data_IF_952259557872
#
_entry.id   IF_952259557872
#
_cell.length_a   1.000
_cell.length_b   1.000
_cell.length_c   1.000
_cell.angle_alpha   90.00
_cell.angle_beta   90.00
_cell.angle_gamma   90.00
#
_symmetry.space_group_name_H-M   'P 1'
#
loop_
_entity.id
_entity.type
_entity.pdbx_description
1 polymer ?
#
# COMPACT_ATOMS: atom_id res chain seq x y z
N UNK A 1 -21.03 -39.31 -6.65
CA UNK A 1 -19.69 -38.17 -6.50
C UNK A 1 -20.29 -37.14 -6.42
N UNK A 2 -19.96 -35.81 -5.54
CA UNK A 2 -20.77 -34.72 -5.26
C UNK A 2 -19.71 -33.62 -5.50
N UNK A 3 -19.91 -33.52 -7.19
CA UNK A 3 -18.55 -32.06 -7.28
C UNK A 3 -19.38 -31.34 -6.74
N UNK A 4 -18.31 -31.01 -5.33
CA UNK A 4 -18.71 -29.59 -4.83
C UNK A 4 -18.01 -28.20 -5.77
N UNK A 5 -18.99 -27.67 -6.59
CA UNK A 5 -18.93 -26.59 -6.92
C UNK A 5 -18.60 -25.44 -5.58
N UNK A 6 -16.92 -25.32 -5.51
CA UNK A 6 -16.77 -23.88 -4.84
C UNK A 6 -17.01 -22.54 -5.67
N UNK A 7 -17.67 -22.09 -5.01
CA UNK A 7 -18.69 -20.89 -6.08
C UNK A 7 -17.35 -19.67 -5.65
N UNK A 8 -16.92 -19.23 -6.39
CA UNK A 8 -15.98 -18.27 -7.14
C UNK A 8 -16.31 -17.15 -6.21
N UNK A 9 -15.26 -16.73 -5.53
CA UNK A 9 -15.62 -15.15 -5.27
C UNK A 9 -16.14 -13.93 -6.26
N UNK A 10 -17.50 -13.34 -5.81
CA UNK A 10 -18.10 -12.09 -6.45
C UNK A 10 -17.84 -11.70 -5.73
N UNK A 11 -17.19 -10.59 -5.97
CA UNK A 11 -17.35 -8.85 -5.03
C UNK A 11 -16.78 -7.83 -6.24
N UNK A 12 -17.66 -6.58 -6.01
CA UNK A 12 -17.60 -5.68 -6.87
C UNK A 12 -17.15 -4.07 -6.00
N UNK A 13 -17.51 -3.15 -6.62
CA UNK A 13 -17.83 -1.54 -5.91
C UNK A 13 -18.99 -1.12 -6.56
N UNK A 14 -19.48 -0.52 -5.71
CA UNK A 14 -20.96 0.31 -6.00
C UNK A 14 -19.89 1.82 -5.88
N UNK A 15 -20.75 2.39 -6.53
CA UNK A 15 -20.46 3.92 -6.18
C UNK A 15 -19.41 4.38 -5.83
N UNK A 16 -18.04 4.08 -6.42
CA UNK A 16 -16.43 4.72 -6.23
C UNK A 16 -16.90 6.06 -6.00
N UNK A 17 -17.00 7.03 -5.21
CA UNK A 17 -16.81 8.50 -4.73
C UNK A 17 -15.81 8.62 -3.74
N UNK A 18 -15.13 10.40 -4.58
CA UNK A 18 -14.25 10.81 -3.87
C UNK A 18 -14.99 11.65 -2.56
N UNK A 19 -14.05 11.77 -1.18
CA UNK A 19 -14.91 11.77 -0.44
C UNK A 19 -13.74 13.46 -0.43
N UNK A 20 -12.60 13.43 -0.41
CA UNK A 20 -11.36 14.48 0.48
C UNK A 20 -10.06 14.52 -0.66
N UNK A 21 -9.51 15.62 -0.90
CA UNK A 21 -8.23 15.38 -1.33
C UNK A 21 -7.39 15.74 0.02
N UNK A 22 -6.10 14.75 -0.01
CA UNK A 22 -5.13 14.72 1.03
C UNK A 22 -4.05 15.07 0.13
N UNK A 23 -3.76 16.18 0.79
CA UNK A 23 -2.02 17.24 0.63
C UNK A 23 -1.26 17.13 1.41
N UNK A 24 -0.45 16.44 1.41
CA UNK A 24 0.83 15.87 1.95
C UNK A 24 1.64 17.23 2.14
N UNK A 25 1.91 18.04 1.63
CA UNK A 25 2.33 19.10 1.54
C UNK A 25 1.94 20.39 3.16
N UNK A 26 0.25 19.99 2.65
CA UNK A 26 -0.21 20.46 4.05
C UNK A 26 -0.20 20.50 5.50
N UNK A 27 -0.52 18.95 5.25
CA UNK A 27 -0.70 17.73 6.83
C UNK A 27 0.63 17.44 6.97
N UNK A 28 1.84 17.74 6.08
CA UNK A 28 2.99 17.16 6.41
C UNK A 28 3.26 15.68 6.83
N UNK A 29 4.10 15.18 6.38
CA UNK A 29 4.52 14.01 6.70
C UNK A 29 3.59 13.01 5.65
N UNK A 30 4.28 11.57 5.07
CA UNK A 30 3.77 10.62 4.33
C UNK A 30 2.43 9.78 4.80
N UNK A 31 1.51 9.37 4.12
CA UNK A 31 0.46 8.86 4.61
C UNK A 31 0.29 7.33 5.44
N UNK A 32 -0.39 7.03 6.77
CA UNK A 32 1.00 5.89 7.28
C UNK A 32 -0.66 5.09 7.71
N UNK A 33 -1.53 5.65 8.02
CA UNK A 33 -3.23 5.23 8.51
C UNK A 33 -4.22 5.55 8.14
N UNK A 34 -5.25 4.70 7.90
CA UNK A 34 -6.28 4.79 7.45
C UNK A 34 -7.36 3.63 8.09
N UNK A 35 -8.34 4.91 9.20
CA UNK A 35 -9.39 4.12 9.68
C UNK A 35 -10.56 4.19 9.83
N UNK A 36 -11.91 3.27 9.84
CA UNK A 36 -13.13 3.73 9.75
C UNK A 36 -13.54 3.91 11.23
N UNK A 37 -14.15 5.20 11.52
CA UNK A 37 -15.39 5.06 12.87
C UNK A 37 -15.99 3.85 13.16
N UNK A 38 -16.47 3.45 14.34
CA UNK A 38 -17.40 2.29 14.59
C UNK A 38 -18.70 2.52 13.77
N UNK A 39 -19.28 3.57 13.75
CA UNK A 39 -20.06 3.96 12.92
C UNK A 39 -20.44 4.46 12.02
N UNK A 40 -19.30 3.94 10.95
CA UNK A 40 -18.77 4.38 9.78
C UNK A 40 -19.45 6.03 9.43
N UNK A 41 -19.24 6.64 10.42
CA UNK A 41 -19.32 8.05 9.69
C UNK A 41 -18.43 8.74 9.57
N UNK A 42 -17.41 8.71 9.72
CA UNK A 42 -16.10 9.02 10.26
C UNK A 42 -14.66 8.32 9.46
N UNK A 43 -13.58 8.57 8.88
CA UNK A 43 -12.68 8.38 9.00
C UNK A 43 -11.54 8.97 9.32
N UNK A 44 -10.75 7.94 10.16
CA UNK A 44 -9.43 8.71 10.74
C UNK A 44 -8.08 8.46 9.28
N UNK A 45 -7.56 9.62 9.65
CA UNK A 45 -6.16 9.52 8.87
C UNK A 45 -4.71 9.64 9.92
N UNK A 46 -3.85 9.03 9.50
CA UNK A 46 -2.57 9.80 9.91
C UNK A 46 -1.80 9.71 9.07
N UNK A 47 -0.92 11.09 9.69
CA UNK A 47 0.89 11.15 8.84
C UNK A 47 1.60 10.85 9.69
N UNK A 48 3.05 10.58 9.05
CA UNK A 48 4.30 10.43 9.82
C UNK A 48 5.19 10.89 9.03
N UNK A 49 6.25 11.62 9.91
CA UNK A 49 7.72 12.22 9.34
C UNK A 49 8.18 11.12 9.89
N UNK A 50 9.05 10.28 8.73
CA UNK A 50 10.83 9.72 9.17
C UNK A 50 11.91 10.07 8.84
N UNK A 51 12.68 10.62 9.87
CA UNK A 51 14.26 10.67 9.63
C UNK A 51 15.21 10.12 8.56
N UNK A 52 16.23 10.39 8.02
CA UNK A 52 16.91 9.67 6.90
C UNK A 52 17.13 7.89 7.47
N UNK A 53 16.85 7.55 8.90
CA UNK A 53 17.18 6.18 9.16
C UNK A 53 15.61 5.36 9.18
N UNK A 54 14.53 5.91 8.67
CA UNK A 54 13.10 5.51 8.76
C UNK A 54 12.53 5.87 9.55
N UNK A 55 13.12 5.95 10.90
CA UNK A 55 12.33 6.48 12.75
C UNK A 55 11.45 7.14 12.45
N UNK A 56 10.10 6.92 12.61
CA UNK A 56 9.05 7.55 13.36
C UNK A 56 9.83 8.91 14.34
N UNK A 57 9.86 10.18 13.34
CA UNK A 57 9.70 11.15 14.20
C UNK A 57 8.62 12.35 15.04
N UNK A 58 7.51 11.68 14.26
CA UNK A 58 6.53 12.71 14.60
C UNK A 58 5.23 12.08 13.38
N UNK A 59 4.08 12.30 14.48
CA UNK A 59 2.60 11.66 13.82
C UNK A 59 1.83 12.69 14.20
N UNK A 60 0.91 12.76 12.86
CA UNK A 60 -0.43 13.96 13.33
C UNK A 60 -1.82 13.03 12.45
N UNK A 61 -2.94 13.63 13.41
CA UNK A 61 -4.16 12.51 13.34
C UNK A 61 -5.01 13.46 12.64
N UNK A 62 -5.71 13.23 12.00
CA UNK A 62 -7.02 13.78 11.14
C UNK A 62 -7.91 12.94 11.37
N UNK A 63 -9.49 13.36 11.37
CA UNK A 63 -10.77 13.30 10.74
C UNK A 63 -11.80 13.66 9.57
N UNK A 64 -11.75 12.86 9.03
CA UNK A 64 -12.90 13.33 7.89
C UNK A 64 -13.74 12.66 7.59
N UNK A 65 -15.26 13.61 7.49
CA UNK A 65 -16.28 13.03 7.34
C UNK A 65 -16.78 12.68 6.14
N UNK A 66 -17.29 10.96 5.89
CA UNK A 66 -18.10 10.37 4.91
C UNK A 66 -18.81 10.75 4.23
N UNK A 67 -19.44 12.32 4.66
CA UNK A 67 -20.31 12.96 4.10
C UNK A 67 -19.27 14.07 3.06
N UNK A 68 -18.15 14.24 3.56
CA UNK A 68 -17.76 14.93 2.76
C UNK A 68 -17.32 16.13 3.51
N UNK A 69 -16.33 17.20 3.80
CA UNK A 69 -16.25 18.57 3.24
C UNK A 69 -14.86 19.05 3.95
N UNK A 70 -14.05 18.46 4.82
CA UNK A 70 -12.86 19.08 5.61
C UNK A 70 -12.15 18.07 6.14
N UNK A 71 -11.21 18.19 5.67
CA UNK A 71 -9.48 17.42 6.83
C UNK A 71 -9.58 18.11 8.49
N UNK A 72 -9.94 17.89 9.74
CA UNK A 72 -10.02 18.44 10.57
C UNK A 72 -8.95 17.26 11.55
N UNK A 73 -7.87 18.60 12.09
CA UNK A 73 -7.04 17.96 12.75
C UNK A 73 -7.56 17.39 14.72
N UNK A 74 -6.89 16.73 15.04
CA UNK A 74 -6.51 16.16 16.29
C UNK A 74 -5.47 16.17 16.69
N UNK A 75 -5.55 16.27 18.30
CA UNK A 75 -4.54 15.87 18.79
C UNK A 75 -3.81 14.79 19.12
N UNK A 76 -4.63 13.62 19.08
CA UNK A 76 -4.16 12.64 19.71
C UNK A 76 -4.75 11.22 18.43
N UNK A 77 -4.15 9.86 18.31
CA UNK A 77 -5.10 8.90 17.84
C UNK A 77 -6.30 8.63 18.80
N UNK A 78 -7.22 8.35 17.81
CA UNK A 78 -8.67 8.08 19.18
C UNK A 78 -8.71 6.63 19.23
N UNK A 79 -8.71 6.19 20.64
CA UNK A 79 -8.28 4.74 21.10
C UNK A 79 -9.56 3.77 19.86
N UNK A 80 -10.58 3.92 19.24
CA UNK A 80 -11.38 3.38 18.19
C UNK A 80 -10.11 3.20 16.43
N UNK A 81 -9.56 4.22 16.38
CA UNK A 81 -8.55 3.98 15.37
C UNK A 81 -7.43 2.81 15.74
N UNK A 82 -7.30 3.03 17.00
CA UNK A 82 -5.83 2.26 17.22
C UNK A 82 -6.56 0.70 17.67
N UNK A 83 -7.84 0.28 17.91
CA UNK A 83 -8.58 -0.63 17.84
C UNK A 83 -8.55 -1.15 16.83
N UNK A 84 -9.11 -0.14 15.60
CA UNK A 84 -9.25 -0.55 14.87
C UNK A 84 -8.13 -0.91 13.27
N UNK A 85 -6.96 -0.42 13.76
CA UNK A 85 -5.53 -1.11 13.75
C UNK A 85 -5.29 -2.35 14.17
N UNK A 86 -5.50 -2.83 15.51
CA UNK A 86 -4.97 -3.55 16.08
C UNK A 86 -5.64 -5.34 15.77
N UNK A 87 -6.64 -5.03 14.55
CA UNK A 87 -7.27 -6.40 13.85
C UNK A 87 -7.24 -6.38 12.03
N UNK A 88 -7.29 -4.65 11.62
CA UNK A 88 -6.71 -4.86 10.22
C UNK A 88 -5.23 -5.08 10.14
N UNK A 89 -4.43 -4.67 10.70
CA UNK A 89 -2.80 -4.57 10.32
C UNK A 89 -2.33 -5.96 11.06
N UNK A 90 -2.96 -6.71 11.49
CA UNK A 90 -2.72 -7.80 12.16
C UNK A 90 -2.02 -9.21 11.01
N UNK A 91 -1.49 -9.97 11.84
CA UNK A 91 -0.78 -11.08 11.23
C UNK A 91 -2.15 -11.90 10.13
N UNK A 92 -2.74 -12.21 10.91
CA UNK A 92 -3.91 -13.10 10.78
C UNK A 92 -5.61 -12.50 10.33
N UNK A 93 -6.42 -13.03 9.61
CA UNK A 93 -7.32 -12.71 9.48
C UNK A 93 -8.22 -12.59 11.13
N UNK A 94 -9.25 -11.70 11.24
CA UNK A 94 -9.99 -11.74 12.70
C UNK A 94 -11.36 -12.69 12.69
N UNK A 95 -11.67 -13.16 11.67
CA UNK A 95 -12.65 -14.31 11.22
C UNK A 95 -11.79 -15.80 11.45
N UNK A 96 -10.85 -15.45 10.50
CA UNK A 96 -10.05 -17.03 10.17
C UNK A 96 -8.10 -17.19 10.42
N UNK A 97 -8.27 -16.94 12.13
CA UNK A 97 -6.61 -17.47 12.33
C UNK A 97 -5.92 -18.50 11.20
N UNK A 98 -5.89 -19.08 10.45
CA UNK A 98 -5.41 -20.01 9.42
C UNK A 98 -5.20 -18.97 8.17
N UNK A 99 -5.96 -17.95 7.86
CA UNK A 99 -6.02 -17.08 6.97
C UNK A 99 -4.95 -15.61 7.42
N UNK A 100 -3.75 -16.05 7.33
CA UNK A 100 -2.66 -15.15 7.74
C UNK A 100 -1.51 -14.99 6.44
N UNK A 101 -1.10 -13.77 6.99
CA UNK A 101 0.11 -13.63 6.29
C UNK A 101 1.72 -14.46 6.47
N UNK A 102 2.10 -14.95 5.34
CA UNK A 102 3.59 -15.14 5.39
C UNK A 102 4.39 -14.28 4.91
N UNK A 103 5.50 -13.94 6.08
CA UNK A 103 6.72 -12.80 5.37
C UNK A 103 7.48 -14.08 5.47
N UNK A 104 8.25 -13.84 4.27
CA UNK A 104 9.36 -14.83 3.96
C UNK A 104 10.55 -13.52 3.91
N UNK A 105 11.47 -13.98 3.94
CA UNK A 105 13.34 -12.69 3.70
C UNK A 105 14.08 -14.22 3.09
N UNK A 106 14.72 -13.53 1.84
CA UNK A 106 15.84 -14.11 1.21
C UNK A 106 16.61 -12.81 0.89
N UNK A 107 18.50 -12.97 0.64
CA UNK A 107 19.21 -12.35 0.53
C UNK A 107 19.69 -12.41 -0.97
N UNK A 108 19.65 -11.33 -1.85
CA UNK A 108 19.69 -11.44 -3.08
C UNK A 108 21.14 -10.66 -3.62
N UNK A 109 22.00 -10.79 -4.57
CA UNK A 109 23.05 -10.03 -5.25
C UNK A 109 22.35 -9.58 -6.44
N UNK A 110 22.19 -8.32 -6.72
CA UNK A 110 21.97 -7.34 -7.47
C UNK A 110 22.34 -6.65 -8.08
N UNK A 111 22.73 -6.97 -9.31
CA UNK A 111 23.62 -6.23 -10.51
C UNK A 111 23.08 -4.80 -10.79
N UNK A 112 23.77 -3.83 -10.16
CA UNK A 112 23.45 -2.39 -10.91
C UNK A 112 23.19 -2.34 -12.07
N UNK A 113 22.69 -2.45 -13.24
CA UNK A 113 22.55 -2.06 -14.59
C UNK A 113 22.29 -0.32 -15.19
N UNK A 114 23.32 0.09 -14.68
CA UNK A 114 23.35 1.14 -15.31
C UNK A 114 23.57 1.47 -16.14
N UNK A 115 22.08 1.56 -17.29
CA UNK A 115 22.28 2.13 -18.47
C UNK A 115 23.11 3.28 -18.70
N UNK A 116 24.04 4.13 -19.07
CA UNK A 116 24.36 5.37 -19.56
C UNK A 116 23.13 5.90 -20.13
N UNK A 117 22.53 6.76 -19.22
CA UNK A 117 21.69 7.38 -20.42
C UNK A 117 22.40 8.79 -21.19
N UNK A 118 22.46 8.55 -22.26
CA UNK A 118 23.51 8.98 -23.30
C UNK A 118 23.34 10.75 -23.87
N UNK A 119 22.90 11.27 -22.36
CA UNK A 119 22.58 12.83 -22.38
C UNK A 119 24.12 13.68 -22.52
N UNK A 120 25.29 12.90 -21.92
CA UNK A 120 26.07 13.32 -22.29
C UNK A 120 27.07 14.05 -23.36
N UNK A 121 26.27 12.78 -24.83
CA UNK A 121 26.98 13.04 -25.55
C UNK A 121 26.12 14.72 -26.77
N UNK A 122 25.42 15.00 -26.08
CA UNK A 122 24.65 16.17 -26.94
C UNK A 122 24.88 17.47 -26.41
N UNK A 123 26.16 17.87 -25.58
CA UNK A 123 26.64 19.54 -25.79
C UNK A 123 27.82 19.38 -26.13
N UNK A 124 28.18 20.03 -27.28
CA UNK A 124 28.95 19.83 -28.03
C UNK A 124 29.84 20.97 -27.24
N UNK A 125 30.75 20.76 -26.45
CA UNK A 125 31.79 21.29 -25.77
C UNK A 125 33.20 20.97 -26.39
N UNK A 126 34.06 21.09 -26.36
CA UNK A 126 35.63 21.45 -27.12
C UNK A 126 35.88 20.04 -26.56
N UNK A 127 35.87 18.56 -26.80
CA UNK A 127 36.80 17.26 -26.42
C UNK A 127 37.98 17.79 -25.78
N UNK A 128 38.29 17.66 -25.15
CA UNK A 128 40.06 17.54 -24.99
C UNK A 128 39.69 15.82 -25.17
N UNK A 129 41.14 15.56 -25.94
CA UNK A 129 41.28 14.22 -26.56
C UNK A 129 41.80 13.05 -25.43
N UNK A 130 41.83 13.52 -23.82
CA UNK A 130 42.43 12.78 -22.59
C UNK A 130 41.55 12.56 -21.94
N UNK A 131 39.99 12.95 -21.74
CA UNK A 131 38.97 12.74 -21.02
C UNK A 131 37.95 11.67 -21.80
N UNK A 132 38.55 10.61 -22.15
CA UNK A 132 37.83 8.80 -22.44
C UNK A 132 37.38 8.82 -20.69
N UNK A 133 36.23 8.11 -20.58
CA UNK A 133 35.62 7.59 -19.18
C UNK A 133 36.35 6.07 -19.44
N UNK A 134 37.28 6.18 -18.59
CA UNK A 134 38.21 4.41 -19.24
C UNK A 134 37.35 3.38 -19.00
N UNK A 135 37.74 2.48 -19.97
CA UNK A 135 36.29 1.19 -19.83
C UNK A 135 36.71 0.19 -18.53
N UNK A 136 37.39 0.52 -17.98
CA UNK A 136 37.73 -0.20 -16.64
C UNK A 136 36.32 0.95 -15.08
N UNK A 137 36.59 2.29 -15.54
CA UNK A 137 35.43 2.75 -15.04
C UNK A 137 34.19 2.84 -15.34
N UNK A 138 33.49 2.04 -16.47
CA UNK A 138 32.43 1.70 -16.95
C UNK A 138 31.95 0.57 -16.23
N UNK A 139 33.43 -0.22 -16.26
CA UNK A 139 33.50 -1.98 -15.93
C UNK A 139 33.19 -2.23 -14.50
N UNK A 140 33.96 -0.82 -13.84
CA UNK A 140 33.70 -1.06 -12.07
C UNK A 140 31.89 -0.33 -11.71
N UNK A 141 31.36 0.47 -12.61
CA UNK A 141 30.10 1.07 -12.41
C UNK A 141 29.23 -0.03 -12.68
N UNK A 142 29.35 -1.16 -13.72
CA UNK A 142 28.77 -2.22 -14.07
C UNK A 142 28.78 -3.41 -13.39
N UNK A 143 29.79 -3.57 -12.39
CA UNK A 143 30.19 -4.64 -11.62
C UNK A 143 30.22 -4.13 -10.01
N UNK A 144 29.09 -3.36 -10.11
CA UNK A 144 28.89 -2.87 -8.32
C UNK A 144 27.57 -3.66 -7.98
N UNK A 145 27.98 -5.13 -7.51
CA UNK A 145 26.91 -6.37 -7.13
C UNK A 145 26.78 -5.65 -5.33
N UNK A 146 25.03 -4.91 -5.36
CA UNK A 146 25.06 -5.03 -4.12
C UNK A 146 24.03 -5.91 -3.43
N UNK A 147 24.23 -6.62 -2.12
CA UNK A 147 23.35 -7.59 -1.31
C UNK A 147 22.10 -6.85 -0.92
N UNK A 148 21.16 -7.39 -1.31
CA UNK A 148 19.57 -6.79 -0.97
C UNK A 148 18.93 -7.76 -0.19
N UNK A 149 17.93 -7.50 0.08
CA UNK A 149 17.48 -8.16 1.54
C UNK A 149 15.98 -7.41 0.93
N UNK A 150 15.34 -9.04 0.59
CA UNK A 150 14.01 -8.79 -0.26
C UNK A 150 13.08 -9.73 0.77
N UNK A 151 11.97 -8.88 1.41
CA UNK A 151 10.49 -9.68 2.07
C UNK A 151 9.88 -9.34 1.12
N UNK A 152 8.93 -10.69 0.93
CA UNK A 152 7.90 -11.18 0.28
C UNK A 152 6.80 -11.32 1.31
N UNK A 153 5.49 -10.48 1.24
CA UNK A 153 4.48 -11.02 1.69
C UNK A 153 3.22 -11.82 1.44
N UNK A 154 3.21 -12.50 1.50
CA UNK A 154 2.04 -13.81 0.62
C UNK A 154 1.14 -14.37 1.69
N UNK A 155 -0.54 -14.74 0.59
CA UNK A 155 -1.32 -15.74 1.69
C UNK A 155 -1.67 -16.78 1.07
N UNK A 156 -1.01 -18.00 1.10
CA UNK A 156 -1.00 -19.31 0.42
C UNK A 156 0.02 -18.90 -0.80
N UNK A 157 -0.84 -19.36 -1.73
CA UNK A 157 0.16 -19.03 -3.15
C UNK A 157 0.18 -17.48 -3.66
N UNK A 158 -0.81 -16.86 -3.16
CA UNK A 158 -1.07 -14.89 -3.99
C UNK A 158 0.24 -14.33 -3.30
N UNK A 159 0.84 -13.87 -3.79
CA UNK A 159 1.86 -12.58 -3.54
C UNK A 159 1.26 -11.24 -3.14
N UNK A 160 1.37 -10.95 -1.70
CA UNK A 160 0.67 -9.76 -2.52
C UNK A 160 1.57 -8.29 -1.91
N UNK A 161 3.02 -8.68 -2.03
CA UNK A 161 4.01 -7.80 -2.38
C UNK A 161 5.57 -8.39 -1.87
N UNK A 162 6.63 -7.60 -2.55
CA UNK A 162 7.77 -7.61 -2.05
C UNK A 162 8.48 -6.16 -2.17
N UNK A 163 9.65 -5.81 -1.51
CA UNK A 163 10.27 -5.29 -0.49
C UNK A 163 11.80 -5.03 -0.80
N UNK A 164 12.36 -4.48 -1.21
CA UNK A 164 13.67 -4.67 -1.38
C UNK A 164 14.88 -3.59 -0.25
N UNK A 165 15.08 -4.17 0.32
CA UNK A 165 16.39 -2.62 0.98
C UNK A 165 14.98 -2.02 1.75
N UNK A 166 13.86 -2.66 1.97
CA UNK A 166 12.80 -1.24 2.78
C UNK A 166 11.96 -2.03 4.08
N UNK A 167 11.66 -1.84 4.91
CA UNK A 167 10.86 -1.74 5.60
C UNK A 167 9.12 -2.59 5.48
N UNK A 168 9.17 -3.79 5.88
CA UNK A 168 7.50 -3.81 5.49
C UNK A 168 6.72 -3.25 6.82
N UNK A 169 5.86 -2.43 6.17
CA UNK A 169 4.62 -1.67 7.26
C UNK A 169 3.39 -2.62 7.05
N UNK A 170 2.88 -3.20 7.78
CA UNK A 170 1.23 -4.24 7.96
C UNK A 170 0.44 -2.70 7.92
N UNK A 171 -0.72 -3.37 7.14
CA UNK A 171 -1.87 -1.96 6.81
C UNK A 171 -1.85 -1.18 6.34
N UNK A 172 -0.21 -0.80 6.01
CA UNK A 172 -0.48 0.40 4.41
C UNK A 172 -0.94 -0.44 3.52
N UNK A 173 -0.45 -1.40 3.07
CA UNK A 173 -0.46 -2.37 1.75
C UNK A 173 -1.95 -3.15 1.54
N UNK A 174 -2.11 -3.41 2.76
CA UNK A 174 -3.26 -5.07 3.24
C UNK A 174 -4.25 -4.26 4.14
N UNK A 175 -5.28 -4.97 4.40
CA UNK A 175 -6.12 -4.52 5.27
C UNK A 175 -7.09 -5.76 5.21
N UNK A 176 -7.23 -6.88 6.39
CA UNK A 176 -8.54 -7.65 6.70
C UNK A 176 -9.91 -6.95 6.70
N UNK A 177 -10.81 -7.49 6.52
CA UNK A 177 -12.10 -7.27 7.23
C UNK A 177 -12.24 -7.38 8.09
N UNK A 178 -13.67 -6.86 9.25
CA UNK A 178 -13.69 -7.44 9.66
C UNK A 178 -14.43 -9.13 10.77
N UNK A 179 -14.36 -9.37 11.35
CA UNK A 179 -15.35 -10.74 11.87
C UNK A 179 -16.69 -9.90 11.44
N UNK A 180 -17.20 -11.00 10.75
CA UNK A 180 -17.17 -12.73 10.41
C UNK A 180 -16.55 -12.75 9.11
N UNK A 181 -16.31 -11.44 8.43
CA UNK A 181 -15.52 -11.68 6.81
C UNK A 181 -14.39 -11.76 6.78
N UNK A 182 -14.22 -13.28 6.00
CA UNK A 182 -12.76 -13.54 6.04
C UNK A 182 -12.51 -13.25 4.63
N UNK A 183 -11.95 -11.96 4.57
CA UNK A 183 -11.81 -10.98 3.21
C UNK A 183 -10.50 -10.56 3.77
N UNK A 184 -9.54 -10.54 2.60
CA UNK A 184 -8.05 -9.58 2.69
C UNK A 184 -8.39 -8.43 1.37
N UNK A 185 -8.49 -7.76 1.74
CA UNK A 185 -8.27 -6.47 0.66
C UNK A 185 -6.56 -5.77 0.90
N UNK A 186 -5.44 -5.77 -0.44
CA UNK A 186 -4.60 -5.68 -0.44
C UNK A 186 -4.00 -4.59 -2.12
N UNK A 187 -3.17 -3.95 -1.94
CA UNK A 187 -2.99 -2.67 -3.00
C UNK A 187 -1.71 -3.59 -3.62
N UNK A 188 -1.65 -3.57 -5.04
CA UNK A 188 -0.72 -3.89 -5.60
C UNK A 188 0.32 -2.71 -5.83
N UNK A 189 1.65 -3.24 -5.45
CA UNK A 189 3.03 -2.15 -5.48
C UNK A 189 2.77 -1.70 -7.23
N UNK A 190 2.58 -2.08 -8.00
CA UNK A 190 2.95 -1.67 -9.29
C UNK A 190 1.77 -0.56 -9.86
N UNK A 191 1.17 -0.32 -8.62
CA UNK A 191 -0.12 0.76 -8.90
C UNK A 191 -1.39 0.36 -9.73
N UNK A 192 -1.70 -0.96 -9.30
CA UNK A 192 -2.90 -1.93 -10.34
C UNK A 192 -4.00 -1.14 -9.12
N UNK A 193 -5.05 -2.07 -9.65
CA UNK A 193 -6.31 -2.06 -8.91
C UNK A 193 -6.14 -2.60 -7.09
N UNK A 194 -6.76 -2.26 -6.32
CA UNK A 194 -7.07 -3.74 -5.07
C UNK A 194 -7.16 -4.48 -5.48
N UNK A 195 -7.13 -5.27 -4.76
CA UNK A 195 -7.44 -6.97 -5.02
C UNK A 195 -8.19 -7.28 -3.88
N UNK A 196 -8.69 -8.21 -3.23
CA UNK A 196 -9.85 -8.69 -2.62
C UNK A 196 -9.34 -10.58 -2.72
N UNK A 197 -8.58 -10.89 -1.63
CA UNK A 197 -8.69 -12.47 -1.48
C UNK A 197 -9.53 -12.94 0.20
N UNK A 198 -10.33 -14.55 -0.43
CA UNK A 198 -10.88 -14.74 0.36
C UNK A 198 -9.83 -16.12 1.20
N UNK A 199 -10.39 -16.56 2.24
CA UNK A 199 -10.13 -17.41 3.17
C UNK A 199 -10.28 -19.05 2.02
N UNK A 200 -10.88 -19.12 1.10
CA UNK A 200 -10.63 -20.04 0.49
C UNK A 200 -9.60 -20.21 -0.97
N UNK A 201 -9.39 -19.11 -1.13
CA UNK A 201 -8.19 -18.68 -2.25
C UNK A 201 -9.06 -17.76 -3.45
N UNK A 202 -10.53 -18.02 -3.37
CA UNK A 202 -10.91 -16.45 -4.68
C UNK A 202 -10.83 -14.96 -4.54
N UNK A 203 -10.41 -14.74 -5.42
CA UNK A 203 -9.68 -13.62 -5.72
C UNK A 203 -10.30 -13.05 -7.18
N UNK A 204 -10.51 -11.50 -6.51
CA UNK A 204 -10.79 -10.71 -7.80
C UNK A 204 -10.44 -9.08 -7.34
N UNK A 205 -10.14 -8.89 -8.81
CA UNK A 205 -9.87 -6.89 -8.32
C UNK A 205 -11.39 -6.17 -8.63
N UNK A 206 -10.86 -4.95 -7.82
CA UNK A 206 -11.80 -4.28 -7.36
C UNK A 206 -11.85 -3.18 -8.96
N UNK A 207 -12.43 -2.99 -9.63
CA UNK A 207 -12.33 -2.38 -10.78
C UNK A 207 -12.65 -0.98 -10.15
N UNK A 208 -12.46 -0.17 -11.20
CA UNK A 208 -12.75 1.41 -10.47
C UNK A 208 -11.46 2.16 -9.68
N UNK A 209 -11.16 1.30 -8.70
CA UNK A 209 -9.54 1.57 -8.30
C UNK A 209 -8.59 1.68 -9.18
N UNK A 210 -7.58 2.37 -8.80
CA UNK A 210 -6.09 2.59 -9.41
C UNK A 210 -5.29 3.27 -8.35
N UNK A 211 -3.74 3.04 -8.62
CA UNK A 211 -2.96 3.33 -7.49
C UNK A 211 -3.19 3.38 -5.82
N UNK A 212 -3.75 2.70 -5.73
CA UNK A 212 -4.51 2.44 -4.18
C UNK A 212 -3.71 2.55 -3.16
N UNK A 213 -3.81 2.87 -2.05
CA UNK A 213 -2.49 2.66 -1.15
C UNK A 213 -3.76 2.53 0.29
N UNK A 214 -3.59 1.97 1.58
CA UNK A 214 -4.61 2.23 2.77
C UNK A 214 -5.73 1.48 2.30
N UNK A 215 -5.82 0.17 2.00
CA UNK A 215 -7.41 0.08 1.65
C UNK A 215 -7.96 -0.23 3.29
N UNK A 216 -9.16 0.03 3.55
CA UNK A 216 -9.72 -0.14 4.83
C UNK A 216 -11.07 -0.31 4.69
N UNK A 217 -11.76 -1.12 5.43
CA UNK A 217 -13.04 -2.06 5.38
C UNK A 217 -13.70 -1.40 6.70
N UNK A 218 -15.24 -0.64 6.32
CA UNK A 218 -16.09 -0.17 7.34
C UNK A 218 -16.17 -1.67 8.63
N UNK A 219 -15.98 -0.98 9.60
CA UNK A 219 -16.49 -2.47 10.84
C UNK A 219 -17.75 -3.40 10.49
N UNK A 220 -18.67 -2.39 9.61
CA UNK A 220 -20.11 -3.87 8.83
C UNK A 220 -19.56 -4.24 8.08
N UNK A 221 -18.09 -4.20 7.31
CA UNK A 221 -18.00 -5.07 5.91
C UNK A 221 -18.44 -4.83 5.28
N UNK A 222 -19.25 -3.57 5.10
CA UNK A 222 -20.37 -3.25 3.75
C UNK A 222 -19.63 -2.07 2.91
N UNK A 223 -18.63 -1.26 3.43
CA UNK A 223 -17.85 -0.35 2.51
C UNK A 223 -16.42 -0.75 2.60
N UNK A 224 -15.59 -0.03 1.36
CA UNK A 224 -13.99 0.19 1.76
C UNK A 224 -13.54 1.32 1.24
N UNK A 225 -12.55 2.20 2.25
CA UNK A 225 -11.95 3.36 1.64
C UNK A 225 -10.71 2.64 1.19
N UNK A 226 -9.90 3.64 0.26
CA UNK A 226 -8.73 3.60 -0.04
C UNK A 226 -8.17 5.26 -0.19
N UNK A 227 -6.49 5.56 -0.23
CA UNK A 227 -6.40 6.87 -1.27
C UNK A 227 -5.57 6.31 -2.31
N UNK A 228 -6.08 6.85 -2.91
CA UNK A 228 -5.52 6.89 -4.62
C UNK A 228 -4.54 7.83 -5.08
N UNK A 229 -3.29 7.66 -5.06
CA UNK A 229 -2.43 8.04 -5.15
C UNK A 229 -2.35 9.20 -6.55
N UNK A 230 -2.31 10.32 -6.62
CA UNK A 230 -2.32 11.42 -7.76
C UNK A 230 -0.95 11.85 -8.17
N UNK A 231 -0.45 11.84 -6.86
CA UNK A 231 1.22 12.57 -7.41
C UNK A 231 1.94 12.20 -6.19
N UNK A 232 3.24 12.64 -6.41
CA UNK A 232 3.95 12.50 -5.01
C UNK A 232 3.43 12.71 -3.57
N UNK A 233 2.62 14.24 -3.50
CA UNK A 233 2.67 14.87 -2.36
C UNK A 233 0.65 14.91 -2.23
N UNK A 234 0.13 14.20 -3.31
CA UNK A 234 -1.56 14.22 -3.18
C UNK A 234 -2.35 13.10 -3.46
N UNK A 235 -3.43 12.62 -2.52
CA UNK A 235 -4.26 11.58 -2.85
C UNK A 235 -5.51 11.88 -2.85
N UNK A 236 -6.20 11.11 -3.33
CA UNK A 236 -7.41 11.23 -3.20
C UNK A 236 -8.63 10.32 -2.31
N UNK A 237 -8.72 10.56 -1.19
CA UNK A 237 -9.70 9.34 -0.44
C UNK A 237 -10.80 9.21 -0.91
N UNK A 238 -11.02 8.10 -0.99
CA UNK A 238 -12.25 7.15 -1.90
C UNK A 238 -13.13 6.60 -1.15
N UNK A 239 -13.77 6.19 -0.72
CA UNK A 239 -14.91 5.15 -0.09
C UNK A 239 -16.15 4.20 -1.61
N UNK A 240 -16.67 3.48 -1.57
CA UNK A 240 -17.34 2.81 -2.15
C UNK A 240 -18.18 1.76 -1.66
N UNK A 241 -19.16 1.13 -1.48
CA UNK A 241 -19.81 0.28 -1.11
C UNK A 241 -19.40 -1.12 -1.55
N UNK A 242 -19.18 -2.23 -1.16
CA UNK A 242 -19.21 -3.26 -1.77
C UNK A 242 -20.53 -4.04 -1.98
N UNK A 243 -20.22 -4.61 -3.22
CA UNK A 243 -21.15 -5.84 -3.22
C UNK A 243 -20.51 -7.34 -3.41
N UNK A 244 -21.32 -8.21 -2.81
CA UNK A 244 -21.13 -9.12 -2.36
C UNK A 244 -22.22 -10.43 -3.50
N UNK A 245 -22.08 -10.92 -4.24
CA UNK A 245 -22.98 -12.21 -5.03
C UNK A 245 -22.81 -13.38 -4.62
#
# INVERSE_FOLDING_TARGET
MVILVVAALQISLASPQPIAEVDTSKLKGEVARLAWSPDGSDLYLQTIERDNAGVVKSAKHYVISTAGKTIKGLDQEPAWAAKYWSWKSAQASPAAPAFRIDVRQREETIRATSTPTGGAMARGGTANPTDGTSFEEVANAANQTQKAIIFTLQVRDEKIGEWTNEAVIPGVNFGWAPAPLSLLAFARRDGGPLVVLDASGGKQELAGTKAAVLPAWSDDGKRIAWLERKDRKKYQLMIADIQMQ
#
